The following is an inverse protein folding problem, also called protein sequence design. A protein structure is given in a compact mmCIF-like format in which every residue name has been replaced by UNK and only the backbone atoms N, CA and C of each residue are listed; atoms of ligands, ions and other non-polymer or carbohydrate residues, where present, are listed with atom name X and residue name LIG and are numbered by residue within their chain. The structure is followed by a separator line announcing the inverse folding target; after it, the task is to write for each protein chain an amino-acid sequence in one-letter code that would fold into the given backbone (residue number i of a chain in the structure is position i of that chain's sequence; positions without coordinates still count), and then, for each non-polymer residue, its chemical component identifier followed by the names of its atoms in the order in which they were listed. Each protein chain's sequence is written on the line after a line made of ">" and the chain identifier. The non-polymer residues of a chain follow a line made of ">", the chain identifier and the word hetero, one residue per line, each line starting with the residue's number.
data_IF_413983137331
#
_entry.id   IF_413983137331
#
_cell.length_a   1.000
_cell.length_b   1.000
_cell.length_c   1.000
_cell.angle_alpha   90.00
_cell.angle_beta   90.00
_cell.angle_gamma   90.00
#
_symmetry.space_group_name_H-M   'P 1'
#
loop_
_entity.id
_entity.type
_entity.pdbx_description
1 polymer ?
#
# COMPACT_ATOMS: atom_id res chain seq x y z
N UNK A 1 -3.82 20.66 13.10
CA UNK A 1 -2.48 20.40 12.93
C UNK A 1 -2.42 18.77 12.81
N UNK A 2 -2.29 18.12 11.95
CA UNK A 2 -1.93 16.75 11.55
C UNK A 2 -0.14 16.46 10.97
N UNK A 3 0.25 15.88 11.63
CA UNK A 3 1.92 14.98 11.10
C UNK A 3 1.76 13.62 11.26
N UNK A 4 2.95 13.45 9.67
CA UNK A 4 2.77 12.26 9.37
C UNK A 4 4.27 11.91 9.69
N UNK A 5 4.98 10.92 9.54
CA UNK A 5 6.11 10.65 9.38
C UNK A 5 6.27 9.77 8.30
N UNK A 6 7.51 9.67 7.74
CA UNK A 6 7.86 9.25 6.21
C UNK A 6 7.55 7.56 6.33
N UNK A 7 7.25 7.17 7.54
CA UNK A 7 7.28 5.39 7.32
C UNK A 7 5.56 5.35 7.51
N UNK A 8 4.61 6.64 7.62
CA UNK A 8 3.28 6.43 7.60
C UNK A 8 2.46 6.09 6.72
N UNK A 9 2.22 4.80 6.76
CA UNK A 9 1.03 4.04 5.85
C UNK A 9 -0.63 4.57 5.96
N UNK A 10 -1.17 5.47 5.17
CA UNK A 10 -2.09 5.92 4.97
C UNK A 10 -3.01 5.84 3.49
N UNK A 11 -4.40 5.20 4.04
CA UNK A 11 -4.96 5.17 2.80
C UNK A 11 -6.81 4.53 3.59
N UNK A 12 -7.82 4.25 2.72
CA UNK A 12 -8.95 4.43 2.89
C UNK A 12 -9.07 2.43 3.22
N UNK A 13 -8.32 1.61 2.82
CA UNK A 13 -7.87 0.19 3.00
C UNK A 13 -6.76 0.20 3.13
N UNK A 14 -6.39 -1.24 4.14
CA UNK A 14 -4.84 -1.71 3.67
C UNK A 14 -4.71 -2.68 2.70
N UNK A 15 -3.86 -3.48 1.98
CA UNK A 15 -3.15 -4.03 1.12
C UNK A 15 -4.14 -4.87 0.17
N UNK A 16 -5.58 -5.20 0.95
CA UNK A 16 -6.69 -5.50 0.55
C UNK A 16 -6.85 -5.07 -0.74
N UNK A 17 -7.04 -3.61 -0.39
CA UNK A 17 -7.79 -2.60 -1.63
C UNK A 17 -6.96 -2.95 -3.14
N UNK A 18 -5.83 -3.70 -3.18
CA UNK A 18 -5.66 -3.91 -4.54
C UNK A 18 -6.32 -4.31 -5.34
N UNK A 19 -7.20 -5.43 -4.65
CA UNK A 19 -8.00 -6.40 -5.41
C UNK A 19 -9.19 -5.74 -6.17
N UNK A 20 -9.75 -4.54 -5.05
CA UNK A 20 -10.70 -3.61 -5.81
C UNK A 20 -10.03 -2.33 -6.82
N UNK A 21 -9.02 -1.90 -6.68
CA UNK A 21 -8.29 -0.96 -7.14
C UNK A 21 -7.74 -1.17 -8.87
N UNK A 22 -7.13 -2.32 -8.62
CA UNK A 22 -6.61 -2.75 -9.99
C UNK A 22 -7.29 -4.49 -10.37
N UNK A 23 -8.32 -4.45 -10.20
CA UNK A 23 -9.43 -5.45 -10.33
C UNK A 23 -8.96 -6.72 -11.67
N UNK A 24 -8.49 -5.57 -12.69
CA UNK A 24 -8.85 -5.73 -13.69
C UNK A 24 -7.64 -6.45 -14.39
N UNK A 25 -6.62 -5.67 -14.12
CA UNK A 25 -5.30 -6.06 -13.86
C UNK A 25 -5.08 -7.66 -13.44
N UNK A 26 -5.70 -7.82 -12.19
CA UNK A 26 -5.50 -9.19 -11.34
C UNK A 26 -6.32 -10.22 -11.87
N UNK A 27 -7.52 -9.73 -12.89
CA UNK A 27 -8.22 -10.35 -13.59
C UNK A 27 -7.36 -11.23 -15.01
N UNK A 28 -6.79 -10.20 -15.41
CA UNK A 28 -5.73 -10.19 -16.53
C UNK A 28 -4.71 -11.52 -16.44
N UNK A 29 -4.18 -11.10 -15.07
CA UNK A 29 -2.82 -11.89 -14.78
C UNK A 29 -3.43 -13.41 -14.41
N UNK A 30 -4.41 -13.79 -13.71
CA UNK A 30 -5.13 -14.98 -13.49
C UNK A 30 -6.10 -15.63 -14.13
N UNK A 31 -6.46 -14.86 -15.02
CA UNK A 31 -7.30 -15.47 -16.74
C UNK A 31 -6.25 -16.11 -17.39
N UNK A 32 -4.71 -15.34 -17.57
CA UNK A 32 -3.79 -15.72 -18.84
C UNK A 32 -2.69 -16.83 -17.89
N UNK A 33 -3.30 -17.48 -16.79
CA UNK A 33 -2.25 -18.29 -16.29
C UNK A 33 -2.08 -20.24 -17.03
N UNK A 34 -3.40 -20.57 -17.58
CA UNK A 34 -3.86 -21.56 -18.17
C UNK A 34 -3.24 -21.21 -19.29
N UNK A 35 -3.06 -20.74 -20.28
CA UNK A 35 -2.65 -19.82 -21.90
C UNK A 35 -1.10 -20.37 -21.76
N UNK A 36 -0.79 -19.29 -20.47
CA UNK A 36 1.11 -19.49 -20.41
C UNK A 36 0.88 -20.95 -19.82
N UNK A 37 1.03 -22.03 -19.18
CA UNK A 37 1.37 -22.80 -19.23
C UNK A 37 1.05 -23.72 -19.83
N UNK A 38 0.38 -23.67 -21.03
CA UNK A 38 0.62 -24.34 -21.92
C UNK A 38 1.52 -23.79 -23.16
N UNK A 39 1.55 -22.60 -23.12
CA UNK A 39 2.57 -21.61 -23.93
C UNK A 39 4.45 -22.43 -23.48
N UNK A 40 3.87 -22.20 -22.24
CA UNK A 40 5.81 -22.85 -21.85
C UNK A 40 5.52 -24.41 -21.89
N UNK A 41 4.83 -25.09 -21.62
CA UNK A 41 4.64 -26.36 -21.95
C UNK A 41 5.23 -26.94 -23.06
N UNK A 42 4.35 -26.16 -24.40
CA UNK A 42 5.21 -26.09 -25.84
C UNK A 42 6.53 -26.05 -25.67
N UNK A 43 7.00 -24.97 -25.43
CA UNK A 43 8.26 -24.63 -25.30
C UNK A 43 9.71 -25.52 -25.08
N UNK A 44 8.91 -26.56 -23.74
CA UNK A 44 10.02 -27.29 -22.83
C UNK A 44 9.85 -28.47 -23.88
N UNK A 45 8.62 -28.81 -24.30
CA UNK A 45 8.91 -30.01 -25.07
C UNK A 45 9.93 -30.05 -26.29
N UNK A 46 10.25 -29.30 -26.64
CA UNK A 46 11.75 -29.08 -27.35
C UNK A 46 12.91 -29.25 -26.96
N UNK A 47 13.05 -29.42 -25.50
CA UNK A 47 14.09 -29.54 -25.02
C UNK A 47 14.21 -30.64 -24.01
N UNK A 48 14.33 -32.17 -24.42
CA UNK A 48 14.50 -33.14 -23.87
C UNK A 48 14.37 -33.96 -22.70
N UNK A 49 13.47 -33.00 -22.08
CA UNK A 49 13.12 -33.77 -20.25
C UNK A 49 11.76 -34.65 -20.63
N UNK A 50 11.78 -35.60 -19.60
CA UNK A 50 10.07 -36.05 -19.62
C UNK A 50 9.04 -35.29 -20.11
N UNK A 51 7.99 -35.54 -20.06
CA UNK A 51 7.08 -34.80 -20.78
C UNK A 51 6.36 -34.55 -19.04
N UNK A 52 6.52 -34.95 -18.16
CA UNK A 52 5.91 -34.70 -16.63
C UNK A 52 7.13 -33.87 -16.35
N UNK A 53 7.82 -33.89 -16.24
CA UNK A 53 9.17 -32.73 -15.48
C UNK A 53 9.13 -31.42 -16.78
N UNK A 54 8.77 -32.01 -17.85
CA UNK A 54 8.32 -30.65 -18.70
C UNK A 54 7.30 -29.54 -18.42
N UNK A 55 5.95 -30.88 -17.61
CA UNK A 55 4.68 -30.00 -16.94
C UNK A 55 4.81 -28.99 -15.65
N UNK A 56 5.81 -29.77 -15.12
CA UNK A 56 6.22 -29.42 -13.59
C UNK A 56 6.54 -27.78 -14.11
N UNK A 57 7.76 -28.17 -14.31
CA UNK A 57 8.39 -26.66 -14.92
C UNK A 57 7.50 -25.99 -15.17
N UNK A 58 6.82 -26.13 -15.91
CA UNK A 58 6.25 -24.95 -17.20
C UNK A 58 4.92 -24.30 -15.51
N UNK A 59 4.46 -25.22 -15.08
CA UNK A 59 3.74 -24.97 -13.92
C UNK A 59 4.55 -23.63 -12.88
N UNK A 60 5.59 -24.06 -12.44
CA UNK A 60 6.50 -23.54 -11.29
C UNK A 60 6.82 -21.96 -11.81
N UNK A 61 7.13 -22.17 -13.09
CA UNK A 61 7.39 -20.93 -13.95
C UNK A 61 6.34 -19.92 -13.82
N UNK A 62 5.07 -20.19 -14.86
CA UNK A 62 3.95 -19.14 -14.41
C UNK A 62 3.67 -18.99 -12.79
N UNK A 63 3.08 -20.15 -12.17
CA UNK A 63 3.35 -19.72 -10.84
C UNK A 63 4.38 -18.50 -10.47
N UNK A 64 5.71 -18.74 -10.52
CA UNK A 64 6.41 -17.79 -9.69
C UNK A 64 6.12 -16.05 -10.57
N UNK A 65 6.22 -16.57 -11.96
CA UNK A 65 5.88 -15.15 -13.09
C UNK A 65 4.21 -14.67 -12.23
N UNK A 66 3.25 -15.10 -12.09
CA UNK A 66 1.63 -14.96 -11.15
C UNK A 66 2.24 -14.21 -10.07
N UNK A 67 3.31 -14.65 -9.11
CA UNK A 67 3.30 -14.12 -7.76
C UNK A 67 4.39 -12.86 -7.70
N UNK A 68 4.82 -12.71 -8.84
CA UNK A 68 5.78 -11.45 -9.28
C UNK A 68 5.10 -10.55 -9.60
N UNK A 69 4.00 -10.65 -10.50
CA UNK A 69 2.82 -9.36 -11.26
C UNK A 69 2.20 -9.05 -9.88
N UNK A 70 1.59 -10.07 -8.82
CA UNK A 70 0.83 -9.86 -7.97
C UNK A 70 1.70 -9.17 -7.00
N UNK A 71 2.77 -8.98 -7.15
CA UNK A 71 4.17 -8.21 -6.19
C UNK A 71 4.09 -7.03 -6.80
N UNK A 72 4.45 -6.83 -7.93
CA UNK A 72 4.36 -5.86 -8.43
C UNK A 72 2.99 -4.93 -8.51
N UNK A 73 2.20 -5.49 -8.60
CA UNK A 73 1.14 -4.60 -8.34
C UNK A 73 0.94 -4.15 -6.53
N UNK A 74 1.02 -4.94 -6.38
CA UNK A 74 1.30 -4.53 -4.67
C UNK A 74 2.04 -3.67 -4.23
N UNK A 75 3.46 -3.48 -4.76
CA UNK A 75 4.32 -2.62 -4.35
C UNK A 75 3.82 -1.18 -5.46
N UNK A 76 3.09 -1.05 -6.00
CA UNK A 76 2.73 0.01 -6.63
C UNK A 76 1.57 0.48 -6.21
N UNK A 77 0.86 -0.12 -5.38
CA UNK A 77 -0.33 0.08 -4.75
C UNK A 77 -0.10 1.15 -3.06
N UNK A 78 0.59 0.21 -2.90
CA UNK A 78 1.62 0.79 -1.58
C UNK A 78 2.21 2.18 -2.47
N UNK A 79 3.28 2.32 -3.59
CA UNK A 79 3.71 3.56 -3.81
C UNK A 79 3.16 4.87 -4.12
N UNK A 80 1.53 4.41 -4.71
CA UNK A 80 0.40 5.50 -5.29
C UNK A 80 -0.52 5.41 -4.02
N UNK A 81 -1.29 4.62 -3.04
CA UNK A 81 -2.40 4.82 -2.58
C UNK A 81 -2.38 4.57 -0.94
N UNK A 82 -1.28 4.00 -0.68
CA UNK A 82 -0.58 3.58 0.80
C UNK A 82 0.21 4.17 1.31
N UNK A 83 0.48 5.40 1.00
CA UNK A 83 1.49 6.82 1.44
C UNK A 83 1.23 7.84 1.95
N UNK A 84 1.97 8.58 2.91
CA UNK A 84 1.86 9.81 3.49
C UNK A 84 1.59 11.33 2.74
N UNK A 85 2.53 10.73 1.43
CA UNK A 85 2.48 12.08 0.68
C UNK A 85 0.95 11.84 -0.18
N UNK A 86 0.29 11.10 -0.55
CA UNK A 86 -1.01 11.15 -1.10
C UNK A 86 -1.86 11.95 0.34
N UNK A 87 -1.69 11.49 1.42
CA UNK A 87 -2.73 11.95 1.90
C UNK A 87 -2.12 13.81 2.63
N UNK A 88 -0.90 13.79 2.42
CA UNK A 88 -0.52 15.18 2.49
C UNK A 88 -0.95 16.15 0.97
N UNK A 89 -1.01 15.38 0.06
CA UNK A 89 -1.55 16.05 -1.48
C UNK A 89 -3.09 16.84 -1.20
N UNK A 90 -3.74 15.79 -0.74
CA UNK A 90 -5.08 16.16 -0.29
C UNK A 90 -5.50 17.26 0.71
N UNK A 91 -4.77 17.29 1.13
CA UNK A 91 -4.78 18.50 2.60
C UNK A 91 -5.07 17.71 3.88
N UNK A 92 -4.82 16.30 4.09
CA UNK A 92 -5.69 15.74 4.89
C UNK A 92 -4.32 15.07 6.39
N UNK A 93 -3.16 15.39 6.01
CA UNK A 93 -1.79 16.02 6.30
C UNK A 93 -1.32 17.10 6.39
N UNK A 94 -0.96 17.80 7.40
CA UNK A 94 -0.43 19.09 7.53
C UNK A 94 1.11 19.20 6.74
N UNK A 95 1.49 18.30 7.35
CA UNK A 95 3.41 17.80 6.66
C UNK A 95 3.79 16.55 7.52
N UNK A 96 5.03 16.21 6.28
CA UNK A 96 5.55 14.91 7.11
C UNK A 96 6.95 15.85 7.88
N UNK A 97 7.11 15.12 8.78
CA UNK A 97 8.22 15.06 9.89
C UNK A 97 9.06 14.28 9.92
N UNK A 98 10.23 14.48 9.82
CA UNK A 98 11.05 13.52 10.48
C UNK A 98 11.31 12.76 11.64
N UNK A 99 11.18 11.83 11.82
CA UNK A 99 11.61 11.17 13.43
C UNK A 99 12.25 12.61 14.34
N UNK A 100 13.58 12.64 14.15
CA UNK A 100 14.13 13.37 15.44
C UNK A 100 14.06 15.01 15.47
N UNK A 101 13.21 15.32 14.34
CA UNK A 101 12.02 17.06 14.75
C UNK A 101 11.21 16.76 14.96
N UNK A 102 10.59 15.15 15.41
CA UNK A 102 8.89 15.33 16.05
C UNK A 102 8.54 16.07 17.20
N UNK A 103 9.43 15.60 17.91
CA UNK A 103 9.59 16.31 19.57
C UNK A 103 9.35 18.08 19.26
N UNK A 104 10.45 18.38 18.59
CA UNK A 104 10.49 20.31 18.17
C UNK A 104 9.25 20.56 17.66
N UNK A 105 8.75 19.51 16.06
CA UNK A 105 7.51 20.35 15.86
C UNK A 105 6.31 20.04 17.27
N UNK A 106 6.34 18.95 17.36
CA UNK A 106 5.08 19.17 18.20
C UNK A 106 4.88 20.07 19.31
N UNK A 107 6.44 20.25 19.70
CA UNK A 107 6.58 21.58 21.07
C UNK A 107 6.13 23.04 20.59
N UNK A 108 6.46 23.35 19.13
CA UNK A 108 5.88 24.36 18.83
C UNK A 108 5.00 24.78 18.52
N UNK A 109 4.11 23.92 18.34
CA UNK A 109 2.70 23.61 17.97
C UNK A 109 2.11 23.79 19.18
N UNK A 110 2.83 23.20 20.71
CA UNK A 110 1.75 22.82 21.70
C UNK A 110 2.11 24.65 22.35
N UNK A 111 3.19 25.45 21.53
CA UNK A 111 3.40 26.55 22.44
C UNK A 111 2.46 27.74 21.64
N UNK A 112 2.77 27.66 20.13
CA UNK A 112 1.99 28.33 19.34
C UNK A 112 0.24 28.24 19.96
N UNK A 113 -0.27 27.38 20.25
CA UNK A 113 -1.86 27.28 21.28
C UNK A 113 -1.83 27.65 22.29
N UNK A 114 -0.46 27.19 23.57
CA UNK A 114 -0.83 28.18 24.90
C UNK A 114 -0.68 29.63 24.35
N UNK A 115 -0.04 29.91 23.54
CA UNK A 115 0.27 31.59 23.69
C UNK A 115 -1.17 32.31 23.30
N UNK A 116 -1.80 31.43 22.40
CA UNK A 116 -3.12 32.14 21.77
C UNK A 116 -4.24 31.96 22.67
N UNK A 117 -4.17 30.97 23.74
CA UNK A 117 -5.18 30.45 24.51
C UNK A 117 -5.04 31.67 25.96
N UNK A 118 -7.07 31.66 25.65
CA UNK A 118 -7.65 32.53 26.83
C UNK A 118 -8.66 31.80 27.64
N UNK A 119 -7.77 31.95 28.68
CA UNK A 119 -9.38 31.37 30.24
C UNK A 119 -10.70 31.64 30.17
N UNK A 120 -11.36 31.11 29.74
CA UNK A 120 -12.93 31.60 30.44
C UNK A 120 -13.26 30.13 30.88
N UNK A 121 -14.36 30.12 31.53
CA UNK A 121 -15.38 29.62 31.91
C UNK A 121 -15.46 28.15 30.57
N UNK A 122 -15.66 27.23 30.91
CA UNK A 122 -15.57 25.92 30.13
C UNK A 122 -17.37 26.15 29.67
N UNK A 123 -17.73 26.27 28.12
CA UNK A 123 -18.79 26.33 28.35
C UNK A 123 -19.39 25.67 26.84
N UNK A 124 -18.68 24.77 26.90
CA UNK A 124 -18.87 23.82 25.75
C UNK A 124 -19.47 22.32 27.12
N UNK A 125 -20.25 21.35 25.64
CA UNK A 125 -20.74 20.32 26.77
C UNK A 125 -19.57 19.14 26.83
N UNK A 126 -19.52 19.15 27.94
CA UNK A 126 -18.09 18.10 28.30
C UNK A 126 -18.60 16.73 28.23
N UNK A 127 -17.90 16.04 26.62
CA UNK A 127 -18.22 14.50 26.29
C UNK A 127 -17.57 13.74 27.40
N UNK A 128 -18.48 13.74 28.46
CA UNK A 128 -17.64 12.48 29.34
C UNK A 128 -17.65 10.91 28.72
N UNK A 129 -16.51 10.69 28.23
CA UNK A 129 -16.66 9.34 27.98
C UNK A 129 -16.87 8.27 29.27
N UNK A 130 -18.08 7.36 29.11
CA UNK A 130 -18.47 6.11 30.12
C UNK A 130 -17.88 5.12 29.73
#
# INVERSE_FOLDING_TARGET
>A
FVIALPTTRAAVMGPAGMEFVYKDELRAIRGARQTRVADEQKKLRGAAASEAQAAELAKQRVDAWVKESEARLAARYEAELMNPNEALSLGSISQIVMPSELRKVITENLLFHIGHYRAEPFAGVQREFH
#
